data_IF_463232906196
#
_entry.id   IF_463232906196
#
_cell.length_a   1.000
_cell.length_b   1.000
_cell.length_c   1.000
_cell.angle_alpha   90.00
_cell.angle_beta   90.00
_cell.angle_gamma   90.00
#
_symmetry.space_group_name_H-M   'P 1'
#
loop_
_entity.id
_entity.type
_entity.pdbx_description
1 polymer ?
#
# COMPACT_ATOMS: atom_id res chain seq x y z
N UNK A 1 7.14 65.26 45.88
CA UNK A 1 6.34 64.09 45.77
C UNK A 1 6.43 63.51 44.08
N UNK A 2 7.39 62.51 44.14
CA UNK A 2 7.08 62.41 42.84
C UNK A 2 6.83 60.61 42.78
N UNK A 3 5.61 59.82 42.43
CA UNK A 3 5.47 58.45 42.61
C UNK A 3 6.02 58.07 40.90
N UNK A 4 6.81 57.40 41.35
CA UNK A 4 7.45 56.16 40.20
C UNK A 4 6.61 55.54 39.83
N UNK A 5 6.03 55.28 38.76
CA UNK A 5 4.96 53.84 37.99
C UNK A 5 6.26 53.24 37.02
N UNK A 6 6.19 51.69 37.90
CA UNK A 6 6.84 50.83 37.17
C UNK A 6 5.99 50.16 36.29
N UNK A 7 5.80 50.02 34.77
CA UNK A 7 5.29 49.55 34.02
C UNK A 7 6.12 48.23 34.12
N UNK A 8 5.34 47.22 34.41
CA UNK A 8 5.86 45.85 33.85
C UNK A 8 5.61 45.39 32.50
N UNK A 9 6.46 45.03 31.54
CA UNK A 9 6.12 44.40 30.27
C UNK A 9 6.29 43.44 30.41
N UNK A 10 5.17 42.39 30.38
CA UNK A 10 5.11 40.97 30.57
C UNK A 10 5.19 40.87 28.61
N UNK A 11 6.35 40.44 28.49
CA UNK A 11 6.42 40.07 27.01
C UNK A 11 5.57 38.21 27.12
N UNK A 12 4.73 37.88 26.20
CA UNK A 12 4.56 36.59 25.86
C UNK A 12 5.45 36.17 25.01
N UNK A 13 5.59 35.09 25.41
CA UNK A 13 6.97 34.41 24.47
C UNK A 13 6.11 33.40 24.05
N UNK A 14 5.34 33.52 22.61
CA UNK A 14 4.30 32.16 21.85
C UNK A 14 5.21 31.49 21.47
N UNK A 15 5.31 30.58 21.99
CA UNK A 15 6.76 29.31 21.63
C UNK A 15 5.23 28.39 20.67
N UNK A 16 5.39 28.61 19.61
CA UNK A 16 5.09 27.83 18.68
C UNK A 16 5.76 26.68 18.72
N UNK A 17 5.01 25.71 19.34
CA UNK A 17 5.04 24.14 18.58
C UNK A 17 4.65 24.04 17.60
N UNK A 18 5.64 24.11 16.42
CA UNK A 18 5.24 23.09 15.26
C UNK A 18 5.64 22.26 15.02
N UNK A 19 4.42 20.91 15.82
CA UNK A 19 4.35 19.75 15.42
C UNK A 19 3.78 19.50 14.37
N UNK A 20 5.69 19.62 13.61
CA UNK A 20 5.63 18.80 11.84
C UNK A 20 5.88 17.41 12.02
N UNK A 21 4.10 17.09 11.96
CA UNK A 21 4.47 15.61 10.89
C UNK A 21 5.26 15.03 10.05
N UNK A 22 6.92 14.35 10.84
CA UNK A 22 7.64 14.43 10.14
C UNK A 22 7.04 13.16 9.06
N UNK A 23 6.61 12.65 8.20
CA UNK A 23 6.71 11.19 7.66
C UNK A 23 8.00 10.23 8.12
N UNK A 24 7.22 9.28 8.23
CA UNK A 24 8.39 8.50 8.60
C UNK A 24 9.15 8.41 7.27
N UNK A 25 10.21 8.79 7.39
CA UNK A 25 11.56 8.14 6.52
C UNK A 25 11.65 7.26 5.80
N UNK A 26 11.50 6.83 4.66
CA UNK A 26 11.41 5.38 4.01
C UNK A 26 12.99 5.00 4.18
N UNK A 27 12.98 3.61 4.64
CA UNK A 27 14.74 2.99 4.98
C UNK A 27 15.12 1.90 4.09
N UNK A 28 13.87 1.96 2.84
CA UNK A 28 13.70 0.50 2.11
C UNK A 28 14.89 0.89 0.81
N UNK A 29 15.09 -0.67 0.03
CA UNK A 29 15.89 -0.45 -0.84
C UNK A 29 15.61 0.67 -2.20
N UNK A 30 16.94 1.13 -2.36
CA UNK A 30 16.83 2.38 -3.83
C UNK A 30 16.52 1.38 -5.00
N UNK A 31 15.25 1.77 -5.82
CA UNK A 31 14.42 1.02 -6.81
C UNK A 31 14.32 2.03 -8.41
N UNK A 32 15.39 3.15 -8.37
CA UNK A 32 15.53 3.71 -9.29
C UNK A 32 15.77 2.80 -10.47
N UNK A 33 15.23 3.01 -12.02
CA UNK A 33 15.22 2.61 -13.09
C UNK A 33 13.95 0.99 -12.75
N UNK A 34 13.52 0.87 -12.12
CA UNK A 34 12.61 -0.09 -11.89
C UNK A 34 11.22 0.24 -12.32
N UNK A 35 10.18 -0.58 -13.04
CA UNK A 35 9.08 -0.63 -13.05
C UNK A 35 8.04 -1.53 -12.44
N UNK A 36 7.00 -0.78 -11.83
CA UNK A 36 6.36 -2.11 -10.97
C UNK A 36 5.14 -2.17 -11.54
N UNK A 37 4.54 -2.91 -12.56
CA UNK A 37 3.24 -3.06 -13.27
C UNK A 37 2.26 -3.46 -12.06
N UNK A 38 1.08 -2.89 -12.48
CA UNK A 38 0.08 -3.17 -11.51
C UNK A 38 -0.87 -2.96 -12.33
N UNK A 39 -2.19 -4.45 -12.21
CA UNK A 39 -3.43 -4.23 -13.00
C UNK A 39 -4.69 -4.29 -12.12
N UNK A 40 -5.65 -3.53 -12.65
CA UNK A 40 -6.84 -3.45 -11.38
C UNK A 40 -8.53 -2.87 -12.16
N UNK A 41 -9.49 -2.64 -11.41
CA UNK A 41 -10.51 -2.30 -11.82
C UNK A 41 -10.84 -1.25 -11.85
N UNK A 42 -9.82 -0.33 -11.44
CA UNK A 42 -10.12 0.94 -10.76
C UNK A 42 -10.44 1.62 -12.12
N UNK A 43 -11.14 2.63 -12.85
CA UNK A 43 -10.79 3.69 -13.51
C UNK A 43 -11.11 5.13 -13.32
N UNK A 44 -10.92 5.86 -13.82
CA UNK A 44 -11.43 7.57 -13.85
C UNK A 44 -10.60 8.18 -12.58
N UNK A 45 -11.90 8.38 -11.61
CA UNK A 45 -11.34 9.18 -10.44
C UNK A 45 -10.90 8.18 -9.19
N UNK A 46 -11.18 6.98 -9.36
CA UNK A 46 -10.59 6.08 -8.54
C UNK A 46 -9.09 5.48 -9.18
N UNK A 47 -8.75 5.39 -10.33
CA UNK A 47 -7.51 5.18 -10.84
C UNK A 47 -6.30 6.91 -10.57
N UNK A 48 -6.87 7.89 -10.81
CA UNK A 48 -6.68 9.04 -10.73
C UNK A 48 -6.18 9.49 -8.68
N UNK A 49 -7.09 8.59 -7.99
CA UNK A 49 -6.79 8.43 -6.79
C UNK A 49 -5.49 7.21 -5.92
N UNK A 50 -5.50 6.69 -7.04
CA UNK A 50 -4.66 5.40 -6.80
C UNK A 50 -3.50 5.70 -6.99
N UNK A 51 -2.98 6.66 -8.03
CA UNK A 51 -2.14 7.12 -8.80
C UNK A 51 -1.05 8.51 -7.62
N UNK A 52 -2.19 8.97 -7.41
CA UNK A 52 -1.61 9.88 -5.24
C UNK A 52 -1.10 9.05 -4.68
N UNK A 53 -1.75 7.95 -4.45
CA UNK A 53 -0.88 6.68 -3.53
C UNK A 53 0.24 6.62 -4.35
N UNK A 54 0.34 5.79 -5.49
CA UNK A 54 1.56 5.56 -6.24
C UNK A 54 2.58 6.40 -6.46
N UNK A 55 2.42 7.74 -6.20
CA UNK A 55 3.66 8.92 -6.04
C UNK A 55 4.22 8.81 -5.11
N UNK A 56 3.70 8.94 -4.12
CA UNK A 56 4.49 8.56 -2.74
C UNK A 56 5.98 7.45 -2.69
N UNK A 57 5.37 6.02 -3.29
CA UNK A 57 5.84 5.24 -3.49
C UNK A 57 7.08 5.09 -4.23
N UNK A 58 6.59 6.22 -5.54
CA UNK A 58 7.91 6.37 -6.32
C UNK A 58 8.70 6.90 -6.20
N UNK A 59 8.12 8.46 -5.34
CA UNK A 59 9.05 9.74 -4.70
C UNK A 59 9.96 8.52 -3.46
N UNK A 60 9.46 8.11 -2.50
CA UNK A 60 10.30 7.32 -1.41
C UNK A 60 11.58 6.22 -2.54
N UNK A 61 11.10 5.68 -3.07
CA UNK A 61 11.97 4.82 -4.00
C UNK A 61 12.59 4.75 -4.84
N UNK A 62 11.89 5.76 -5.58
CA UNK A 62 12.71 5.75 -7.27
C UNK A 62 12.21 5.38 -8.30
N UNK A 63 11.31 3.74 -7.82
CA UNK A 63 10.98 3.16 -9.35
C UNK A 63 9.66 4.23 -9.58
N UNK A 64 9.35 3.67 -10.73
CA UNK A 64 8.16 4.01 -11.43
C UNK A 64 6.73 2.74 -11.03
N UNK A 65 5.86 3.41 -11.24
CA UNK A 65 4.31 2.63 -11.54
C UNK A 65 3.78 2.81 -12.80
N UNK A 66 3.31 1.55 -13.26
CA UNK A 66 2.59 1.19 -14.31
C UNK A 66 1.42 0.75 -14.19
N UNK A 67 0.25 1.65 -13.89
CA UNK A 67 -1.36 1.03 -13.79
C UNK A 67 -1.86 0.63 -14.43
N UNK A 68 -2.60 -0.25 -15.30
CA UNK A 68 -3.55 -0.54 -16.05
C UNK A 68 -4.76 -0.59 -15.55
N UNK A 69 -5.64 -0.20 -15.53
CA UNK A 69 -7.29 0.24 -15.54
C UNK A 69 -7.92 -0.66 -16.32
N UNK A 70 -9.18 -1.42 -15.87
CA UNK A 70 -9.83 -2.20 -16.91
C UNK A 70 -11.13 -2.31 -16.12
N UNK A 71 -12.12 -2.46 -16.66
CA UNK A 71 -13.60 -2.75 -16.97
C UNK A 71 -13.68 -4.20 -17.13
N UNK A 72 -12.81 -4.89 -17.61
CA UNK A 72 -12.91 -6.38 -17.84
C UNK A 72 -11.93 -6.90 -17.11
N UNK A 73 -11.10 -6.35 -16.16
CA UNK A 73 -9.84 -6.47 -15.45
C UNK A 73 -9.83 -8.07 -14.98
N UNK A 74 -11.51 -8.91 -14.74
CA UNK A 74 -11.58 -9.53 -13.82
C UNK A 74 -11.30 -10.88 -14.91
N UNK A 75 -11.62 -10.59 -16.14
CA UNK A 75 -11.58 -11.45 -17.34
C UNK A 75 -9.78 -12.07 -17.28
N UNK A 76 -9.14 -10.49 -18.14
CA UNK A 76 -7.97 -10.17 -18.48
C UNK A 76 -7.07 -10.90 -17.53
N UNK A 77 -7.16 -10.39 -16.19
CA UNK A 77 -6.13 -11.15 -15.35
C UNK A 77 -5.75 -12.69 -15.45
N UNK A 78 -6.92 -13.58 -15.47
CA UNK A 78 -6.85 -15.25 -15.91
C UNK A 78 -6.50 -15.21 -17.02
N UNK A 79 -6.52 -14.78 -18.10
CA UNK A 79 -6.03 -14.88 -19.19
C UNK A 79 -4.55 -14.67 -18.99
N UNK A 80 -4.08 -13.23 -18.66
CA UNK A 80 -2.72 -12.80 -18.46
C UNK A 80 -1.81 -13.96 -17.57
N UNK A 81 -2.34 -13.99 -16.36
CA UNK A 81 -1.95 -15.88 -15.94
C UNK A 81 -1.53 -16.71 -16.41
N UNK A 82 -2.38 -17.50 -16.99
CA UNK A 82 -2.53 -18.61 -17.92
C UNK A 82 -1.50 -18.73 -19.11
N UNK A 83 -1.65 -16.98 -19.68
CA UNK A 83 -0.24 -17.06 -20.35
C UNK A 83 0.74 -16.58 -20.05
N UNK A 84 1.20 -17.13 -18.75
CA UNK A 84 2.50 -17.11 -17.92
C UNK A 84 2.89 -15.50 -18.28
N UNK A 85 2.41 -14.13 -18.27
CA UNK A 85 2.33 -12.86 -18.64
C UNK A 85 2.00 -11.93 -17.96
N UNK A 86 1.74 -12.53 -16.64
CA UNK A 86 0.74 -11.55 -15.66
C UNK A 86 1.29 -9.87 -14.81
N UNK A 87 1.06 -8.74 -14.86
CA UNK A 87 1.71 -8.13 -14.61
C UNK A 87 2.64 -8.11 -12.78
N UNK A 88 2.94 -7.76 -12.11
CA UNK A 88 3.88 -7.69 -10.70
C UNK A 88 3.15 -7.96 -9.59
N UNK A 89 1.69 -7.07 -9.70
CA UNK A 89 0.99 -6.63 -8.72
C UNK A 89 -0.70 -6.51 -9.59
N UNK A 90 -1.47 -7.57 -8.62
CA UNK A 90 -3.19 -7.46 -9.42
C UNK A 90 -4.04 -6.38 -8.17
N UNK A 91 -5.03 -5.93 -8.41
CA UNK A 91 -6.06 -5.33 -7.35
C UNK A 91 -7.29 -6.27 -7.43
N UNK A 92 -7.51 -7.31 -6.67
CA UNK A 92 -9.00 -8.04 -6.80
C UNK A 92 -9.62 -7.40 -6.52
N UNK A 93 -11.15 -7.38 -7.10
CA UNK A 93 -12.42 -6.51 -6.39
C UNK A 93 -13.35 -7.70 -5.57
N UNK A 94 -12.52 -9.04 -6.10
CA UNK A 94 -13.08 -10.41 -5.29
C UNK A 94 -12.76 -11.26 -4.95
N UNK A 95 -12.68 -11.42 -3.56
CA UNK A 95 -11.53 -12.40 -2.79
C UNK A 95 -11.88 -14.12 -3.45
N UNK A 96 -13.04 -14.05 -4.13
CA UNK A 96 -12.92 -15.62 -4.66
C UNK A 96 -12.46 -15.52 -5.68
N UNK A 97 -11.82 -14.53 -6.74
CA UNK A 97 -10.93 -14.95 -7.73
C UNK A 97 -9.42 -14.84 -7.17
N UNK A 98 -9.15 -14.06 -6.64
CA UNK A 98 -7.86 -14.58 -6.01
C UNK A 98 -7.40 -15.73 -5.70
N UNK A 99 -8.58 -16.61 -4.62
CA UNK A 99 -8.22 -17.80 -4.51
C UNK A 99 -8.55 -18.47 -5.42
N UNK A 100 -8.80 -18.63 -6.53
CA UNK A 100 -8.75 -19.65 -7.75
C UNK A 100 -7.57 -19.18 -8.34
N UNK A 101 -7.20 -17.68 -8.10
CA UNK A 101 -5.38 -17.66 -8.72
C UNK A 101 -4.62 -18.20 -8.24
N UNK A 102 -4.87 -18.18 -6.58
CA UNK A 102 -3.61 -19.12 -5.93
C UNK A 102 -3.79 -20.54 -6.08
N UNK A 103 -5.05 -21.02 -5.87
CA UNK A 103 -5.53 -22.48 -6.15
C UNK A 103 -4.76 -23.06 -7.56
N UNK A 104 -5.21 -22.62 -8.52
CA UNK A 104 -3.37 -22.62 -9.69
C UNK A 104 -2.40 -22.33 -9.92
N UNK A 105 -2.11 -21.65 -8.93
CA UNK A 105 -0.44 -21.56 -8.68
C UNK A 105 -0.26 -20.23 -9.37
N UNK A 106 -1.11 -19.49 -9.69
CA UNK A 106 -0.42 -18.30 -10.54
C UNK A 106 -0.36 -16.84 -9.36
N UNK A 107 -0.38 -16.95 -8.48
CA UNK A 107 0.36 -16.02 -7.46
C UNK A 107 0.86 -16.65 -6.83
N UNK A 108 2.31 -15.64 -6.16
CA UNK A 108 3.61 -15.58 -4.95
C UNK A 108 3.00 -15.36 -4.09
N UNK A 109 3.09 -16.19 -3.32
CA UNK A 109 3.04 -16.14 -1.57
C UNK A 109 4.00 -15.00 -0.86
N UNK A 110 3.49 -13.97 -0.13
CA UNK A 110 4.01 -12.92 0.14
C UNK A 110 4.99 -13.35 1.23
N UNK A 111 4.83 -14.60 2.04
CA UNK A 111 6.00 -14.79 3.10
C UNK A 111 5.09 -14.47 4.27
N UNK A 112 6.17 -15.45 5.63
CA UNK A 112 5.95 -15.15 6.76
C UNK A 112 6.62 -13.45 7.23
N UNK A 113 7.38 -12.95 6.36
CA UNK A 113 7.55 -11.80 7.27
C UNK A 113 6.57 -10.44 6.32
N UNK A 114 5.88 -10.53 6.13
CA UNK A 114 4.88 -9.82 5.18
C UNK A 114 3.79 -10.23 5.93
N UNK A 115 3.60 -11.50 6.47
CA UNK A 115 1.87 -11.61 6.99
C UNK A 115 1.83 -11.31 8.65
N UNK A 116 3.74 -11.59 9.14
CA UNK A 116 3.94 -10.87 10.63
C UNK A 116 3.54 -9.35 10.15
N UNK A 117 4.13 -8.13 9.51
CA UNK A 117 4.10 -7.28 9.38
C UNK A 117 2.32 -6.69 9.05
N UNK A 118 1.73 -7.50 8.58
CA UNK A 118 0.24 -6.90 8.83
C UNK A 118 -0.35 -7.16 10.46
N UNK A 119 0.41 -8.41 10.80
CA UNK A 119 -0.46 -8.63 11.99
C UNK A 119 0.24 -7.70 13.73
N UNK A 120 1.03 -6.93 12.89
CA UNK A 120 1.76 -6.04 13.82
C UNK A 120 0.95 -4.66 13.59
N UNK A 121 1.05 -3.99 12.72
CA UNK A 121 0.83 -3.00 12.21
C UNK A 121 -0.75 -2.75 11.63
N UNK A 122 -1.54 -3.68 11.21
CA UNK A 122 -3.18 -3.73 11.07
C UNK A 122 -3.92 -3.37 12.60
N UNK A 123 -4.98 -2.46 12.88
CA UNK A 123 -5.63 -2.67 14.17
C UNK A 123 -6.19 -4.45 14.38
N UNK A 124 -6.67 -5.03 13.18
CA UNK A 124 -7.01 -6.21 13.49
C UNK A 124 -6.10 -7.11 12.79
N UNK A 125 -5.19 -7.47 13.11
CA UNK A 125 -3.79 -7.71 11.96
C UNK A 125 -3.96 -9.29 11.54
N UNK A 126 -4.73 -9.97 12.59
CA UNK A 126 -4.87 -11.84 12.48
C UNK A 126 -6.30 -12.13 11.30
N UNK A 127 -7.31 -11.20 11.39
CA UNK A 127 -8.15 -11.21 10.24
C UNK A 127 -7.82 -10.28 9.18
N UNK A 128 -7.19 -9.58 9.24
CA UNK A 128 -6.80 -8.94 7.48
C UNK A 128 -5.90 -10.24 7.27
N UNK A 129 -4.78 -10.89 7.69
CA UNK A 129 -4.30 -12.04 7.49
C UNK A 129 -5.03 -13.45 6.89
N UNK A 130 -6.19 -13.43 7.68
CA UNK A 130 -7.03 -14.99 7.30
C UNK A 130 -7.69 -14.30 6.21
N UNK A 131 -8.38 -12.75 5.63
CA UNK A 131 -8.65 -12.10 4.53
C UNK A 131 -7.87 -12.78 3.34
N UNK A 132 -6.63 -12.95 3.69
CA UNK A 132 -5.31 -12.26 2.82
C UNK A 132 -4.77 -13.98 1.95
N UNK A 133 -5.24 -14.93 3.11
CA UNK A 133 -4.80 -16.46 3.28
C UNK A 133 -5.68 -17.27 2.15
N UNK A 134 -5.24 -18.05 1.44
CA UNK A 134 -5.57 -18.93 0.47
C UNK A 134 -5.15 -20.14 0.19
N UNK A 135 -5.76 -21.21 -0.09
CA UNK A 135 -5.21 -22.43 -0.53
C UNK A 135 -4.30 -22.77 -1.94
N UNK A 136 -3.09 -22.81 -1.50
CA UNK A 136 -1.91 -23.04 -2.76
C UNK A 136 -2.35 -24.14 -3.68
N UNK A 137 -1.79 -24.25 -5.35
CA UNK A 137 -2.27 -25.49 -5.79
C UNK A 137 -1.87 -26.95 -4.99
N UNK A 138 -0.79 -27.10 -3.96
CA UNK A 138 -1.50 -28.40 -3.24
C UNK A 138 -2.11 -28.66 -1.96
N UNK A 139 -2.89 -27.32 -1.92
CA UNK A 139 -3.98 -27.32 -0.59
C UNK A 139 -3.26 -27.06 0.79
N UNK A 140 -1.91 -26.00 0.46
CA UNK A 140 -1.45 -25.23 1.84
C UNK A 140 -2.08 -23.98 1.58
N UNK A 141 -2.90 -23.63 2.75
CA UNK A 141 -2.71 -22.16 2.99
C UNK A 141 -1.26 -21.42 2.91
N UNK A 142 -1.39 -20.07 2.41
CA UNK A 142 -0.58 -19.32 1.79
C UNK A 142 -0.97 -17.60 1.72
N UNK A 143 -0.56 -16.91 2.96
CA UNK A 143 -0.74 -15.61 2.27
C UNK A 143 -0.47 -14.94 1.20
N UNK A 144 -1.28 -14.16 0.76
CA UNK A 144 -0.91 -13.33 -0.81
C UNK A 144 -1.27 -11.80 -0.45
N UNK A 145 -2.06 -11.28 0.15
CA UNK A 145 -2.53 -10.17 -0.63
C UNK A 145 -3.33 -9.19 0.94
N UNK A 146 -3.16 -7.66 0.99
CA UNK A 146 -3.32 -7.02 2.33
C UNK A 146 -5.04 -7.04 1.57
N UNK A 147 -5.51 -6.34 2.25
CA UNK A 147 -6.95 -5.51 2.29
C UNK A 147 -7.51 -4.28 2.89
#
# INVERSE_FOLDING_TARGET
>A
MYKTLYTVLVSFLTISVATGLTAAEYKGPNLSGQTVSIAGPWLTGDEENFDKVNAYFEKATGAKVDYAGSDSFEQQIVIDIKAGSPPNLAAFPQPGLAANMAAIGGLVPLGNDMENWVKNNYAAGPSWVDLGTYPDKNGNDQFYGFF
#
